data_IF_541312627001
#
_entry.id   IF_541312627001
#
_cell.length_a   1.000
_cell.length_b   1.000
_cell.length_c   1.000
_cell.angle_alpha   90.00
_cell.angle_beta   90.00
_cell.angle_gamma   90.00
#
_symmetry.space_group_name_H-M   'P 1'
#
loop_
_entity.id
_entity.type
_entity.pdbx_description
1 polymer ?
#
# COMPACT_ATOMS: atom_id res chain seq x y z
N UNK A 1 -12.12 42.75 -22.67
CA UNK A 1 -11.15 41.21 -22.91
C UNK A 1 -10.33 40.72 -21.90
N UNK A 2 -11.55 40.46 -20.96
CA UNK A 2 -11.41 39.67 -19.32
C UNK A 2 -11.46 37.98 -20.15
N UNK A 3 -11.85 37.42 -21.47
CA UNK A 3 -12.57 36.67 -21.40
C UNK A 3 -11.38 35.55 -22.16
N UNK A 4 -9.88 36.29 -22.67
CA UNK A 4 -9.03 35.64 -23.43
C UNK A 4 -8.01 35.54 -22.28
N UNK A 5 -7.88 35.93 -21.37
CA UNK A 5 -6.90 36.12 -20.25
C UNK A 5 -6.88 34.83 -19.61
N UNK A 6 -8.81 34.51 -18.95
CA UNK A 6 -9.12 33.47 -18.61
C UNK A 6 -9.70 32.33 -19.18
N UNK A 7 -9.40 32.32 -20.39
CA UNK A 7 -9.06 31.14 -21.18
C UNK A 7 -8.05 30.77 -21.28
N UNK A 8 -6.91 31.50 -20.99
CA UNK A 8 -5.40 31.17 -21.45
C UNK A 8 -4.70 30.23 -20.18
N UNK A 9 -5.31 30.94 -18.87
CA UNK A 9 -5.09 30.63 -17.48
C UNK A 9 -5.74 29.43 -17.33
N UNK A 10 -7.14 29.03 -17.78
CA UNK A 10 -7.39 27.48 -17.57
C UNK A 10 -7.23 26.57 -18.29
N UNK A 11 -6.30 27.01 -19.26
CA UNK A 11 -5.79 25.92 -20.89
C UNK A 11 -4.57 25.84 -20.17
N UNK A 12 -3.22 26.81 -19.37
CA UNK A 12 -2.47 26.19 -18.84
C UNK A 12 -2.30 25.07 -17.55
N UNK A 13 -3.62 25.63 -16.44
CA UNK A 13 -3.96 24.70 -15.27
C UNK A 13 -4.43 23.97 -15.63
N UNK A 14 -4.56 23.18 -17.13
CA UNK A 14 -5.49 22.24 -17.54
C UNK A 14 -4.23 21.26 -17.93
N UNK A 15 -3.21 21.83 -19.03
CA UNK A 15 -1.85 21.66 -19.38
C UNK A 15 -0.99 21.08 -17.92
N UNK A 16 -0.79 22.15 -17.32
CA UNK A 16 0.09 21.74 -15.54
C UNK A 16 -0.77 20.63 -14.97
N UNK A 17 -1.46 20.42 -15.01
CA UNK A 17 -3.03 19.04 -14.28
C UNK A 17 -2.34 17.73 -14.98
N UNK A 18 -2.46 17.90 -16.42
CA UNK A 18 -1.86 16.76 -17.27
C UNK A 18 -0.69 16.33 -17.34
N UNK A 19 -0.01 17.29 -16.79
CA UNK A 19 1.57 17.33 -16.89
C UNK A 19 1.73 16.07 -15.53
N UNK A 20 1.38 16.42 -14.34
CA UNK A 20 1.58 16.26 -12.99
C UNK A 20 0.79 15.24 -12.66
N UNK A 21 -0.49 15.42 -13.17
CA UNK A 21 -1.61 13.70 -12.80
C UNK A 21 -0.23 12.35 -12.82
N UNK A 22 0.50 12.03 -14.16
CA UNK A 22 1.03 10.76 -14.44
C UNK A 22 2.58 10.40 -13.15
N UNK A 23 2.77 11.48 -12.63
CA UNK A 23 3.80 11.85 -11.76
C UNK A 23 3.29 11.44 -10.39
N UNK A 24 2.22 11.43 -9.97
CA UNK A 24 1.57 11.68 -8.81
C UNK A 24 0.66 10.16 -8.57
N UNK A 25 0.45 9.74 -9.62
CA UNK A 25 -0.23 8.47 -9.72
C UNK A 25 0.94 7.47 -9.45
N UNK A 26 2.01 7.48 -10.23
CA UNK A 26 3.47 7.00 -10.37
C UNK A 26 3.79 7.01 -8.75
N UNK A 27 3.88 7.89 -8.06
CA UNK A 27 4.22 8.40 -6.43
C UNK A 27 3.26 7.50 -5.36
N UNK A 28 2.66 7.91 -5.83
CA UNK A 28 1.16 6.88 -4.89
C UNK A 28 0.93 5.35 -5.34
N UNK A 29 1.53 4.95 -6.48
CA UNK A 29 1.69 3.61 -6.63
C UNK A 29 2.82 3.10 -5.83
N UNK A 30 3.80 3.34 -6.40
CA UNK A 30 5.26 3.15 -6.03
C UNK A 30 5.02 3.37 -3.91
N UNK A 31 4.29 4.03 -3.12
CA UNK A 31 4.31 4.33 -2.47
C UNK A 31 3.46 2.84 -2.00
N UNK A 32 2.33 2.18 -2.63
CA UNK A 32 1.44 1.52 -2.00
C UNK A 32 2.36 0.30 -1.83
N UNK A 33 2.95 0.04 -3.12
CA UNK A 33 4.30 -1.31 -3.26
C UNK A 33 5.24 -1.00 -2.09
N UNK A 34 5.87 -0.04 -1.58
CA UNK A 34 6.39 -0.31 -0.39
C UNK A 34 5.41 -0.57 1.09
N UNK A 35 4.50 -0.13 1.34
CA UNK A 35 3.66 -0.10 2.16
C UNK A 35 3.54 -1.99 2.06
N UNK A 36 3.22 -2.81 1.33
CA UNK A 36 3.06 -3.98 1.27
C UNK A 36 4.02 -4.43 1.19
N UNK A 37 5.24 -4.34 0.44
CA UNK A 37 6.43 -4.58 1.00
C UNK A 37 6.96 -5.01 2.92
N UNK A 38 6.15 -3.91 3.80
CA UNK A 38 6.56 -3.67 4.91
C UNK A 38 5.70 -4.74 5.52
N UNK A 39 4.27 -4.40 5.34
CA UNK A 39 3.24 -5.49 5.77
C UNK A 39 3.91 -7.15 5.76
N UNK A 40 4.52 -7.63 4.46
CA UNK A 40 4.41 -8.66 4.49
C UNK A 40 5.96 -9.47 5.50
N UNK A 41 6.71 -8.32 5.20
CA UNK A 41 7.83 -8.49 6.11
C UNK A 41 7.60 -8.37 8.15
N UNK A 42 6.34 -7.37 8.40
CA UNK A 42 6.11 -7.48 9.92
C UNK A 42 5.38 -8.59 9.69
N UNK A 43 4.73 -9.08 8.77
CA UNK A 43 3.47 -10.18 9.51
C UNK A 43 4.57 -11.51 9.44
N UNK A 44 5.74 -11.65 9.09
CA UNK A 44 6.68 -12.62 8.73
C UNK A 44 7.34 -12.60 10.17
N UNK A 45 7.64 -11.84 10.82
CA UNK A 45 8.31 -11.33 11.97
C UNK A 45 7.52 -11.57 13.50
N UNK A 46 5.95 -11.23 13.11
CA UNK A 46 5.08 -11.78 13.91
C UNK A 46 4.61 -13.29 13.96
N UNK A 47 5.05 -14.11 12.91
CA UNK A 47 4.71 -15.28 12.95
C UNK A 47 6.19 -15.92 13.41
N UNK A 48 7.25 -15.71 12.97
CA UNK A 48 8.23 -16.39 13.23
C UNK A 48 8.31 -15.65 15.14
N UNK A 49 8.28 -14.97 15.25
CA UNK A 49 8.09 -14.56 17.18
C UNK A 49 7.35 -15.32 18.07
N UNK A 50 5.78 -15.62 17.19
CA UNK A 50 5.11 -16.52 17.31
C UNK A 50 5.45 -17.83 17.76
N UNK A 51 6.00 -18.66 16.81
CA UNK A 51 6.78 -19.55 16.70
C UNK A 51 8.08 -19.80 17.79
N UNK A 52 8.56 -18.78 17.98
CA UNK A 52 9.87 -18.78 18.98
C UNK A 52 9.58 -18.62 19.95
N UNK A 53 8.30 -17.93 20.84
CA UNK A 53 7.14 -18.22 21.90
C UNK A 53 6.56 -19.35 22.03
N UNK A 54 6.56 -20.14 21.01
CA UNK A 54 6.00 -21.71 21.21
C UNK A 54 4.28 -21.51 20.80
N UNK A 55 4.15 -20.48 20.43
CA UNK A 55 2.56 -20.16 19.95
C UNK A 55 2.42 -20.36 18.55
N UNK A 56 1.41 -20.08 17.84
CA UNK A 56 1.23 -20.72 16.81
C UNK A 56 0.53 -19.06 16.03
N UNK A 57 1.16 -18.64 15.26
CA UNK A 57 0.48 -17.53 14.89
C UNK A 57 -0.43 -17.49 14.01
N UNK A 58 -1.68 -17.54 14.26
CA UNK A 58 -2.93 -17.29 13.33
C UNK A 58 -3.46 -16.25 12.42
N UNK A 59 -4.31 -16.76 11.88
CA UNK A 59 -5.16 -15.01 10.81
C UNK A 59 -5.00 -13.98 11.61
N UNK A 60 -6.10 -14.18 13.03
CA UNK A 60 -6.31 -13.20 13.99
C UNK A 60 -5.24 -12.51 14.81
N UNK A 61 -4.54 -13.46 14.67
CA UNK A 61 -3.28 -12.98 15.82
C UNK A 61 -2.33 -11.52 14.53
N UNK A 62 -2.16 -12.16 13.33
CA UNK A 62 -1.46 -11.14 12.29
C UNK A 62 -2.25 -10.24 12.00
N UNK A 63 -3.82 -10.47 11.80
CA UNK A 63 -4.45 -9.25 11.30
C UNK A 63 -4.78 -8.16 13.01
N UNK A 64 -4.85 -8.74 14.28
CA UNK A 64 -4.59 -7.79 15.38
C UNK A 64 -3.30 -7.28 15.62
N UNK A 65 -1.84 -8.31 15.39
CA UNK A 65 -0.44 -7.62 15.23
C UNK A 65 -0.34 -5.88 14.14
N UNK A 66 -1.10 -6.47 13.11
CA UNK A 66 -0.98 -5.51 11.33
C UNK A 66 -1.74 -4.67 11.62
N UNK A 67 -3.28 -4.06 12.53
CA UNK A 67 -3.68 -3.77 12.32
C UNK A 67 -4.80 -3.55 11.21
N UNK A 68 -5.02 -4.69 10.40
CA UNK A 68 -5.65 -5.18 8.74
C UNK A 68 -6.69 -5.84 9.64
N UNK A 69 -7.66 -5.85 8.41
CA UNK A 69 -8.73 -6.90 8.24
C UNK A 69 -8.42 -8.05 8.23
N UNK A 70 -9.43 -9.14 8.75
CA UNK A 70 -9.14 -10.58 8.09
C UNK A 70 -9.01 -11.07 7.07
N UNK A 71 -9.14 -10.72 6.30
CA UNK A 71 -9.33 -10.77 4.87
C UNK A 71 -7.90 -10.30 4.52
N UNK A 72 -7.66 -8.88 4.79
CA UNK A 72 -6.16 -8.57 4.26
C UNK A 72 -5.16 -9.72 4.97
N UNK A 73 -5.38 -10.16 6.36
CA UNK A 73 -4.06 -11.04 6.72
C UNK A 73 -3.98 -12.28 6.55
N UNK A 74 -5.40 -12.87 5.69
CA UNK A 74 -5.47 -14.22 4.94
C UNK A 74 -4.89 -14.19 3.71
N UNK A 75 -4.80 -12.45 2.90
CA UNK A 75 -4.27 -12.63 1.51
C UNK A 75 -2.54 -12.82 2.02
N UNK A 76 -2.40 -11.94 3.25
CA UNK A 76 -0.80 -11.59 3.71
C UNK A 76 -0.07 -12.94 3.92
N UNK A 77 -1.02 -14.12 4.72
CA UNK A 77 -0.44 -15.40 4.87
C UNK A 77 -0.43 -16.40 3.97
N UNK A 78 -1.15 -16.15 3.10
CA UNK A 78 -1.26 -16.81 1.65
C UNK A 78 -0.45 -16.55 0.78
N UNK A 79 0.51 -15.23 0.75
CA UNK A 79 1.83 -14.91 -0.04
C UNK A 79 2.94 -15.35 1.10
N UNK A 80 2.87 -15.49 2.18
CA UNK A 80 3.78 -15.92 2.82
C UNK A 80 3.99 -17.45 2.76
N UNK A 81 2.47 -18.33 3.06
CA UNK A 81 3.29 -19.65 2.44
C UNK A 81 3.06 -19.90 1.11
N UNK A 82 2.62 -19.35 0.05
CA UNK A 82 3.34 -19.51 -1.57
C UNK A 82 4.90 -19.32 -1.26
N UNK A 83 5.72 -18.53 -0.55
CA UNK A 83 6.61 -18.10 -0.84
C UNK A 83 7.53 -19.33 -0.47
N UNK A 84 7.22 -20.34 0.81
CA UNK A 84 7.67 -21.39 0.98
C UNK A 84 8.52 -20.85 2.47
N UNK A 85 7.92 -19.86 3.20
CA UNK A 85 8.09 -19.05 4.26
C UNK A 85 7.15 -19.47 5.41
#
# INVERSE_FOLDING_TARGET
MPSLLSALAAATLLLLGLLLLPRVRRGLARRRLIVERRRLEDALKHLHHAEYDGRTGSVESVAGALGVSRERALELMGVVEAAGL
#
